data_IF_848131516503
#
_entry.id   IF_848131516503
#
_cell.length_a   1.000
_cell.length_b   1.000
_cell.length_c   1.000
_cell.angle_alpha   90.00
_cell.angle_beta   90.00
_cell.angle_gamma   90.00
#
_symmetry.space_group_name_H-M   'P 1'
#
loop_
_entity.id
_entity.type
_entity.pdbx_description
1 polymer ?
#
# COMPACT_ATOMS: atom_id res chain seq x y z
N UNK A 1 27.63 -12.32 -28.50
CA UNK A 1 28.09 -11.99 -27.39
C UNK A 1 26.99 -10.36 -27.20
N UNK A 2 26.16 -10.50 -28.00
CA UNK A 2 25.21 -9.32 -27.88
C UNK A 2 24.11 -9.20 -26.67
N UNK A 3 23.73 -10.54 -25.94
CA UNK A 3 22.26 -10.80 -25.42
C UNK A 3 22.83 -9.83 -23.99
N UNK A 4 24.02 -9.58 -23.60
CA UNK A 4 24.44 -9.17 -22.32
C UNK A 4 23.77 -7.28 -22.50
N UNK A 5 23.50 -6.69 -23.47
CA UNK A 5 23.21 -4.96 -23.85
C UNK A 5 21.74 -5.12 -23.85
N UNK A 6 20.74 -6.06 -24.19
CA UNK A 6 19.44 -6.26 -24.25
C UNK A 6 18.40 -6.26 -23.37
N UNK A 7 18.97 -7.77 -22.41
CA UNK A 7 18.93 -7.77 -21.23
C UNK A 7 18.90 -6.22 -19.63
N UNK A 8 17.62 -6.20 -19.41
CA UNK A 8 17.38 -5.24 -18.43
C UNK A 8 17.76 -3.70 -18.94
N UNK A 9 17.87 -3.53 -20.44
CA UNK A 9 18.25 -2.21 -21.09
C UNK A 9 17.29 -1.19 -20.31
N UNK A 10 15.87 -1.51 -20.33
CA UNK A 10 14.80 -0.27 -19.73
C UNK A 10 14.90 0.21 -18.50
N UNK A 11 15.06 1.28 -18.29
CA UNK A 11 15.36 1.63 -16.92
C UNK A 11 14.33 1.40 -16.04
N UNK A 12 13.77 0.67 -14.91
CA UNK A 12 12.61 1.03 -14.19
C UNK A 12 12.54 1.74 -12.76
N UNK A 13 13.74 3.10 -12.94
CA UNK A 13 13.31 3.64 -12.22
C UNK A 13 12.19 4.68 -11.37
N UNK A 14 11.66 4.83 -12.29
CA UNK A 14 9.91 5.30 -12.28
C UNK A 14 8.74 4.20 -13.05
N UNK A 15 7.50 5.13 -12.54
CA UNK A 15 5.86 3.99 -12.91
C UNK A 15 5.52 2.98 -11.90
N UNK A 16 4.72 2.22 -12.51
CA UNK A 16 4.09 0.87 -11.86
C UNK A 16 5.14 -0.14 -11.77
N UNK A 17 5.90 -0.69 -13.34
CA UNK A 17 7.09 -1.40 -12.79
C UNK A 17 7.81 -1.52 -11.87
N UNK A 18 8.55 -0.07 -11.70
CA UNK A 18 9.38 -0.14 -10.75
C UNK A 18 9.30 -0.39 -9.41
N UNK A 19 7.87 -0.63 -9.01
CA UNK A 19 7.81 -0.95 -7.71
C UNK A 19 7.15 -2.26 -7.37
N UNK A 20 7.02 -3.24 -6.32
CA UNK A 20 6.45 -4.42 -6.11
C UNK A 20 6.02 -4.11 -4.68
N UNK A 21 5.33 -4.89 -4.10
CA UNK A 21 4.56 -5.49 -2.93
C UNK A 21 5.99 -5.69 -2.31
N UNK A 22 5.93 -6.00 -1.07
CA UNK A 22 6.84 -6.68 -0.21
C UNK A 22 6.75 -7.92 0.63
N UNK A 23 5.49 -7.92 0.06
CA UNK A 23 5.06 -9.18 0.69
C UNK A 23 4.81 -9.82 -0.77
N UNK A 24 3.93 -9.90 -1.05
CA UNK A 24 2.92 -10.34 -2.83
C UNK A 24 4.12 -9.84 -4.06
N UNK A 25 4.85 -9.23 -3.87
CA UNK A 25 5.59 -9.18 -5.26
C UNK A 25 4.64 -8.39 -6.15
N UNK A 26 3.30 -8.85 -6.11
CA UNK A 26 2.46 -7.76 -7.01
C UNK A 26 2.91 -6.39 -7.31
N UNK A 27 2.79 -5.74 -8.07
CA UNK A 27 2.40 -4.54 -8.44
C UNK A 27 1.27 -3.95 -8.35
N UNK A 28 0.59 -4.38 -9.00
CA UNK A 28 -0.96 -3.61 -8.52
C UNK A 28 -1.42 -3.64 -7.50
N UNK A 29 -2.30 -2.42 -7.33
CA UNK A 29 -3.14 -2.17 -5.66
C UNK A 29 -1.44 -2.15 -4.53
N UNK A 30 -0.70 -1.32 -4.97
CA UNK A 30 0.11 -0.83 -4.25
C UNK A 30 0.24 0.25 -3.39
N UNK A 31 -0.60 0.09 -1.91
CA UNK A 31 -0.58 1.26 -1.10
C UNK A 31 0.89 2.33 -0.94
N UNK A 32 1.01 3.11 -1.39
CA UNK A 32 2.18 4.14 -1.18
C UNK A 32 2.42 5.02 -0.08
N UNK A 33 1.17 4.82 0.54
CA UNK A 33 1.16 6.40 1.94
C UNK A 33 1.43 5.61 2.83
N UNK A 34 2.67 6.88 3.97
CA UNK A 34 3.11 6.22 4.87
C UNK A 34 4.40 5.22 4.35
N UNK A 35 4.70 5.55 3.58
CA UNK A 35 5.61 4.12 3.38
C UNK A 35 6.10 3.08 3.48
N UNK A 36 4.67 2.52 3.56
CA UNK A 36 4.22 1.02 3.25
C UNK A 36 4.46 -0.25 2.61
N UNK A 37 4.44 0.18 1.45
CA UNK A 37 4.82 -0.29 -0.21
C UNK A 37 4.19 -1.70 0.09
N UNK A 38 2.56 -1.99 0.14
CA UNK A 38 2.18 -3.17 0.61
C UNK A 38 0.85 -3.16 -0.39
N UNK A 39 0.59 -4.36 -1.02
CA UNK A 39 -0.41 -4.73 -1.43
C UNK A 39 -1.64 -4.67 -1.36
N UNK A 40 -2.71 -3.84 -1.76
CA UNK A 40 -4.40 -3.72 -0.86
C UNK A 40 -4.98 -5.49 0.15
N UNK A 41 -4.45 -6.27 -0.86
CA UNK A 41 -4.62 -7.53 -0.14
C UNK A 41 -4.29 -7.58 1.10
N UNK A 42 -2.37 -7.68 1.05
CA UNK A 42 -1.71 -7.67 1.81
C UNK A 42 -2.37 -6.78 3.21
N UNK A 43 -1.96 -5.61 2.96
CA UNK A 43 -3.00 -4.99 3.88
C UNK A 43 -3.64 -5.01 5.11
N UNK A 44 -4.95 -5.73 4.34
CA UNK A 44 -5.86 -6.27 5.06
C UNK A 44 -5.52 -7.82 6.37
N UNK A 45 -4.79 -8.52 5.73
CA UNK A 45 -4.35 -9.23 6.29
C UNK A 45 -3.23 -9.21 8.00
N UNK A 46 -2.28 -8.07 7.53
CA UNK A 46 -1.82 -7.28 8.60
C UNK A 46 -2.21 -6.16 9.19
N UNK A 47 -3.19 -5.57 8.57
CA UNK A 47 -4.57 -4.31 9.42
C UNK A 47 -3.48 -4.38 10.84
N UNK A 48 -4.31 -5.93 11.75
CA UNK A 48 -4.23 -5.57 12.75
C UNK A 48 -2.88 -5.80 13.74
N UNK A 49 -1.98 -6.45 13.22
CA UNK A 49 -0.29 -6.54 13.38
C UNK A 49 0.40 -4.96 13.07
N UNK A 50 0.00 -4.13 12.34
CA UNK A 50 0.66 -3.05 12.48
C UNK A 50 0.14 -1.90 13.04
N UNK A 51 -1.23 -2.24 13.72
CA UNK A 51 -2.03 -1.18 14.59
C UNK A 51 -3.39 -0.85 14.34
N UNK A 52 -3.53 -0.83 12.66
CA UNK A 52 -4.51 -0.39 12.40
C UNK A 52 -6.21 -1.29 12.82
N UNK A 53 -7.25 0.11 13.45
CA UNK A 53 -8.46 -0.72 14.27
C UNK A 53 -9.15 -0.02 13.37
N UNK A 54 -9.96 -0.41 12.74
CA UNK A 54 -11.31 -0.53 12.49
C UNK A 54 -12.51 0.59 13.14
N UNK A 55 -12.30 1.72 13.30
CA UNK A 55 -13.07 2.66 14.02
C UNK A 55 -14.49 2.68 13.56
N UNK A 56 -15.34 2.22 13.92
CA UNK A 56 -16.67 2.59 13.57
C UNK A 56 -17.60 3.64 14.26
N UNK A 57 -17.52 4.51 13.43
CA UNK A 57 -18.86 5.39 13.77
C UNK A 57 -20.16 4.94 14.24
N UNK A 58 -20.31 4.63 15.16
CA UNK A 58 -21.92 4.12 15.89
C UNK A 58 -21.68 4.96 16.89
N UNK A 59 -22.20 6.36 17.24
CA UNK A 59 -22.54 7.43 18.46
C UNK A 59 -21.35 7.39 19.42
N UNK A 60 -21.06 8.40 19.59
CA UNK A 60 -20.84 9.09 20.97
C UNK A 60 -19.25 9.96 20.72
N UNK A 61 -19.77 11.21 21.04
CA UNK A 61 -18.48 12.36 21.22
C UNK A 61 -17.33 12.05 21.60
N UNK A 62 -16.57 11.79 21.06
CA UNK A 62 -15.08 12.25 21.27
C UNK A 62 -14.11 13.15 20.76
N UNK A 63 -13.90 14.60 20.81
CA UNK A 63 -13.29 15.11 19.82
C UNK A 63 -11.50 15.09 20.12
N UNK A 64 -10.76 14.84 19.36
CA UNK A 64 -9.37 14.90 18.91
C UNK A 64 -8.68 13.89 19.11
N UNK A 65 -9.02 13.07 18.47
CA UNK A 65 -7.74 11.98 17.37
C UNK A 65 -8.56 11.51 16.33
N UNK A 66 -7.81 11.11 15.45
CA UNK A 66 -8.04 10.36 14.11
C UNK A 66 -8.74 10.67 12.89
N UNK A 67 -9.30 11.75 12.98
CA UNK A 67 -9.25 12.21 11.25
C UNK A 67 -8.09 11.94 9.96
N UNK A 68 -7.89 10.85 9.90
CA UNK A 68 -6.45 11.14 9.54
C UNK A 68 -6.38 9.28 8.61
N UNK A 69 -7.34 8.61 9.08
CA UNK A 69 -7.18 7.36 8.87
C UNK A 69 -8.31 6.83 7.81
N UNK A 70 -9.41 7.44 7.80
CA UNK A 70 -11.14 7.16 7.52
C UNK A 70 -10.62 7.46 6.20
N UNK A 71 -9.64 8.00 4.74
CA UNK A 71 -9.51 8.27 3.76
C UNK A 71 -9.28 7.35 3.07
N UNK A 72 -8.23 6.50 3.52
CA UNK A 72 -7.64 5.95 2.96
C UNK A 72 -8.63 4.04 2.92
N UNK A 73 -9.33 4.22 3.97
CA UNK A 73 -10.36 2.85 3.71
C UNK A 73 -11.25 3.19 3.03
N UNK A 74 -11.62 4.20 2.80
CA UNK A 74 -12.81 4.76 1.55
C UNK A 74 -13.01 4.34 0.32
N UNK A 75 -11.26 4.48 -0.30
CA UNK A 75 -10.89 4.32 -1.73
C UNK A 75 -10.00 2.76 -1.90
N UNK A 76 -10.00 2.41 -1.16
CA UNK A 76 -10.27 0.50 -0.68
C UNK A 76 -11.46 -0.63 -0.90
N UNK A 77 -12.09 -0.16 -0.77
CA UNK A 77 -13.65 -1.14 -0.77
C UNK A 77 -14.14 -0.82 -1.87
#
# INVERSE_FOLDING_TARGET
MGHQQLYWSHPRKFGQGSRSCRVCSNRHGLIRKYGLNMCRQCFRQYAKDIGFTKVCFCTVRHPLVLAVSTRIMLFTV
#
